data_IF_379715389734
#
_entry.id   IF_379715389734
#
_cell.length_a   1.000
_cell.length_b   1.000
_cell.length_c   1.000
_cell.angle_alpha   90.00
_cell.angle_beta   90.00
_cell.angle_gamma   90.00
#
_symmetry.space_group_name_H-M   'P 1'
#
loop_
_entity.id
_entity.type
_entity.pdbx_description
1 polymer ?
#
# COMPACT_ATOMS: atom_id res chain seq x y z
N UNK A 1 0.09 -12.59 -31.49
CA UNK A 1 0.17 -13.28 -30.59
C UNK A 1 -0.58 -14.19 -29.45
N UNK A 2 -1.24 -15.95 -29.91
CA UNK A 2 -2.19 -16.54 -29.68
C UNK A 2 -1.51 -17.53 -28.29
N UNK A 3 -2.56 -17.44 -27.57
CA UNK A 3 -2.11 -17.91 -26.06
C UNK A 3 -1.53 -19.08 -26.06
N UNK A 4 -2.11 -19.93 -27.06
CA UNK A 4 -1.51 -21.12 -27.37
C UNK A 4 0.22 -21.11 -27.46
N UNK A 5 0.80 -20.38 -28.04
CA UNK A 5 1.83 -20.15 -28.62
C UNK A 5 2.47 -19.72 -26.91
N UNK A 6 2.16 -19.75 -25.99
CA UNK A 6 2.55 -19.32 -24.58
C UNK A 6 2.61 -20.30 -23.80
N UNK A 7 1.75 -20.95 -24.14
CA UNK A 7 1.28 -22.36 -22.88
C UNK A 7 1.87 -23.73 -23.62
N UNK A 8 2.42 -24.27 -22.38
CA UNK A 8 2.13 -25.90 -22.31
C UNK A 8 0.66 -26.59 -22.98
N UNK A 9 1.23 -27.61 -23.63
CA UNK A 9 0.04 -28.14 -24.46
C UNK A 9 -0.89 -28.69 -23.68
N UNK A 10 -0.24 -29.20 -22.42
CA UNK A 10 -1.21 -29.34 -20.99
C UNK A 10 -1.91 -28.29 -20.30
N UNK A 11 -1.25 -27.22 -20.33
CA UNK A 11 -1.91 -26.11 -19.57
C UNK A 11 -2.84 -25.82 -20.70
N UNK A 12 -3.20 -25.58 -21.71
CA UNK A 12 -3.78 -24.97 -22.87
C UNK A 12 -5.44 -26.14 -22.48
N UNK A 13 -4.95 -27.35 -22.25
CA UNK A 13 -6.42 -28.34 -22.56
C UNK A 13 -6.97 -27.78 -21.42
N UNK A 14 -6.33 -28.22 -19.83
CA UNK A 14 -7.18 -27.77 -18.74
C UNK A 14 -8.05 -26.80 -19.06
N UNK A 15 -6.85 -25.48 -19.77
CA UNK A 15 -7.71 -23.77 -19.60
C UNK A 15 -9.18 -24.30 -20.86
N UNK A 16 -9.14 -25.24 -21.85
CA UNK A 16 -10.02 -25.67 -22.73
C UNK A 16 -11.58 -25.98 -21.64
N UNK A 17 -11.07 -26.87 -20.85
CA UNK A 17 -11.56 -27.96 -20.31
C UNK A 17 -12.30 -26.99 -19.22
N UNK A 18 -12.05 -25.94 -18.55
CA UNK A 18 -12.41 -25.15 -17.34
C UNK A 18 -13.86 -24.22 -17.88
N UNK A 19 -13.92 -24.73 -18.93
CA UNK A 19 -15.64 -23.86 -19.45
C UNK A 19 -15.56 -22.54 -19.08
N UNK A 20 -14.47 -21.91 -19.14
CA UNK A 20 -14.38 -20.03 -18.94
C UNK A 20 -14.25 -19.18 -19.52
N UNK A 21 -14.11 -19.86 -21.60
CA UNK A 21 -13.59 -19.05 -21.73
C UNK A 21 -12.69 -18.54 -22.44
N UNK A 22 -11.70 -18.29 -21.30
CA UNK A 22 -10.04 -18.34 -21.96
C UNK A 22 -9.49 -18.39 -22.72
N UNK A 23 -9.51 -19.61 -22.91
CA UNK A 23 -8.77 -20.35 -23.78
C UNK A 23 -8.86 -19.81 -25.59
N UNK A 24 -9.84 -18.90 -25.73
CA UNK A 24 -9.99 -18.59 -27.05
C UNK A 24 -9.43 -17.02 -26.88
N UNK A 25 -9.37 -16.46 -25.64
CA UNK A 25 -8.80 -15.11 -25.47
C UNK A 25 -7.55 -14.87 -25.93
N UNK A 26 -7.29 -13.53 -26.29
CA UNK A 26 -5.70 -13.05 -26.82
C UNK A 26 -4.96 -12.57 -25.36
N UNK A 27 -3.67 -12.79 -24.79
CA UNK A 27 -2.71 -12.26 -24.17
C UNK A 27 -2.95 -11.24 -23.22
N UNK A 28 -3.91 -9.68 -24.34
CA UNK A 28 -4.32 -8.37 -24.00
C UNK A 28 -5.36 -8.99 -22.96
N UNK A 29 -6.18 -9.54 -24.06
CA UNK A 29 -7.54 -9.50 -23.21
C UNK A 29 -7.61 -10.08 -21.94
N UNK A 30 -6.68 -11.12 -21.67
CA UNK A 30 -6.75 -11.52 -20.31
C UNK A 30 -6.07 -10.86 -19.22
N UNK A 31 -4.91 -9.94 -19.64
CA UNK A 31 -4.61 -9.09 -19.08
C UNK A 31 -5.41 -7.87 -18.25
N UNK A 32 -6.17 -7.03 -19.46
CA UNK A 32 -7.38 -6.66 -19.46
C UNK A 32 -9.02 -7.13 -18.59
N UNK A 33 -9.11 -8.30 -18.73
CA UNK A 33 -9.81 -9.30 -17.95
C UNK A 33 -9.29 -9.13 -16.38
N UNK A 34 -8.09 -9.55 -16.20
CA UNK A 34 -7.57 -9.47 -14.95
C UNK A 34 -7.80 -8.05 -14.13
N UNK A 35 -7.14 -7.09 -14.65
CA UNK A 35 -7.17 -6.02 -14.29
C UNK A 35 -8.87 -5.25 -14.04
N UNK A 36 -9.83 -5.59 -14.90
CA UNK A 36 -10.97 -5.33 -14.52
C UNK A 36 -11.56 -6.17 -13.41
N UNK A 37 -11.12 -7.69 -13.06
CA UNK A 37 -11.79 -8.31 -11.92
C UNK A 37 -11.23 -7.61 -10.62
N UNK A 38 -9.78 -7.34 -10.83
CA UNK A 38 -8.86 -6.79 -9.96
C UNK A 38 -10.21 -5.46 -9.31
N UNK A 39 -9.99 -4.55 -9.99
CA UNK A 39 -10.58 -3.39 -9.98
C UNK A 39 -11.94 -3.53 -9.44
N UNK A 40 -12.67 -4.42 -9.89
CA UNK A 40 -14.31 -4.14 -10.10
C UNK A 40 -14.96 -5.15 -9.12
N UNK A 41 -14.34 -6.39 -8.41
CA UNK A 41 -14.98 -7.90 -7.77
C UNK A 41 -13.44 -8.08 -6.77
N UNK A 42 -12.27 -7.83 -6.67
CA UNK A 42 -11.18 -8.47 -5.72
C UNK A 42 -11.47 -7.06 -4.60
N UNK A 43 -11.26 -6.10 -5.16
CA UNK A 43 -11.22 -5.10 -4.61
C UNK A 43 -12.29 -4.84 -3.81
N UNK A 44 -13.55 -4.29 -4.40
CA UNK A 44 -15.00 -4.23 -3.78
C UNK A 44 -15.07 -5.60 -2.56
N UNK A 45 -14.59 -6.88 -3.13
CA UNK A 45 -15.33 -7.60 -2.33
C UNK A 45 -14.63 -7.67 -0.83
N UNK A 46 -13.06 -7.15 -0.86
CA UNK A 46 -12.14 -6.79 0.75
C UNK A 46 -13.11 -5.82 0.99
N UNK A 47 -13.63 -4.74 0.91
CA UNK A 47 -14.29 -3.66 1.56
C UNK A 47 -15.62 -4.15 1.84
N UNK A 48 -15.95 -5.10 0.97
CA UNK A 48 -17.32 -5.90 1.66
C UNK A 48 -17.15 -6.67 2.78
N UNK A 49 -16.74 -7.13 2.71
CA UNK A 49 -15.87 -7.92 4.11
C UNK A 49 -15.47 -7.14 5.31
N UNK A 50 -15.11 -6.08 5.01
CA UNK A 50 -14.89 -4.69 6.27
C UNK A 50 -16.16 -4.54 6.91
N UNK A 51 -16.80 -4.14 5.82
CA UNK A 51 -18.48 -3.44 6.04
C UNK A 51 -19.26 -4.70 6.62
N UNK A 52 -18.82 -6.45 6.32
CA UNK A 52 -19.81 -7.30 6.96
C UNK A 52 -19.32 -7.67 8.20
N UNK A 53 -18.05 -6.95 8.64
CA UNK A 53 -17.22 -7.58 9.93
C UNK A 53 -16.71 -9.20 9.72
N UNK A 54 -16.82 -9.59 8.09
CA UNK A 54 -16.15 -10.92 8.13
C UNK A 54 -14.24 -11.06 8.45
N UNK A 55 -14.07 -9.55 8.22
CA UNK A 55 -12.69 -9.32 8.13
C UNK A 55 -12.85 -7.83 9.23
N UNK A 56 -11.62 -7.33 10.13
CA UNK A 56 -11.66 -6.46 10.31
C UNK A 56 -10.59 -6.09 11.30
N UNK A 57 -9.69 -5.38 10.14
CA UNK A 57 -8.51 -4.98 10.31
C UNK A 57 -8.33 -4.32 11.65
N UNK A 58 -7.67 -4.07 12.53
CA UNK A 58 -7.00 -3.60 13.94
C UNK A 58 -6.24 -2.59 13.63
N UNK A 59 -5.28 -3.06 12.76
CA UNK A 59 -4.01 -2.48 12.69
C UNK A 59 -3.50 -2.71 11.44
N UNK A 60 -2.59 -1.91 10.71
CA UNK A 60 -1.85 -1.94 9.41
C UNK A 60 -1.04 -3.26 8.93
N UNK A 61 -1.03 -4.20 9.73
CA UNK A 61 -0.69 -5.24 10.03
C UNK A 61 -1.60 -6.18 9.71
N UNK A 62 -2.55 -6.20 10.36
CA UNK A 62 -3.59 -7.12 9.98
C UNK A 62 -4.09 -6.87 8.71
N UNK A 63 -4.40 -5.39 8.67
CA UNK A 63 -4.52 -4.47 6.92
C UNK A 63 -3.61 -5.45 5.71
N UNK A 64 -2.47 -5.37 6.22
CA UNK A 64 -1.50 -6.11 5.12
C UNK A 64 -1.87 -7.54 4.93
N UNK A 65 -1.99 -8.05 5.73
CA UNK A 65 -2.42 -9.60 6.15
C UNK A 65 -3.47 -10.32 5.04
N UNK A 66 -4.53 -9.16 5.57
CA UNK A 66 -6.09 -9.20 4.66
C UNK A 66 -5.76 -9.18 3.28
N UNK A 67 -5.16 -8.07 3.09
CA UNK A 67 -4.66 -7.66 1.06
C UNK A 67 -3.93 -8.85 0.83
N UNK A 68 -2.84 -9.25 1.73
CA UNK A 68 -1.56 -10.42 0.79
C UNK A 68 -2.72 -11.60 0.80
N UNK A 69 -3.38 -12.30 1.39
CA UNK A 69 -4.10 -13.27 1.64
C UNK A 69 -5.07 -13.66 1.00
N UNK A 70 -5.53 -12.36 0.00
CA UNK A 70 -6.16 -12.25 -1.42
C UNK A 70 -5.79 -12.13 -1.92
N UNK A 71 -4.51 -11.62 -2.27
CA UNK A 71 -3.29 -11.89 -3.62
C UNK A 71 -3.04 -10.35 -3.55
N UNK A 72 -4.03 -9.29 -2.93
CA UNK A 72 -4.30 -7.82 -3.28
C UNK A 72 -2.94 -7.55 -3.13
N UNK A 73 -2.47 -6.65 -4.11
CA UNK A 73 -1.34 -5.77 -3.96
C UNK A 73 -1.48 -4.59 -2.94
N UNK A 74 -0.51 -3.87 -2.26
CA UNK A 74 -0.69 -3.04 -1.46
C UNK A 74 -0.47 -1.80 -2.22
N UNK A 75 0.07 -1.65 -3.29
CA UNK A 75 -0.17 -0.15 -4.53
C UNK A 75 -1.78 -0.12 -4.42
N UNK A 76 -2.65 -0.77 -4.76
CA UNK A 76 -4.26 -0.61 -4.32
C UNK A 76 -5.30 -0.12 -3.04
N UNK A 77 -4.31 0.23 -2.11
CA UNK A 77 -4.54 0.99 -0.86
C UNK A 77 -5.74 2.18 -1.00
N UNK A 78 -5.00 2.68 -2.30
CA UNK A 78 -5.85 4.31 -2.72
C UNK A 78 -7.04 3.75 -2.77
N UNK A 79 -7.16 2.72 -4.03
CA UNK A 79 -8.65 2.78 -4.42
C UNK A 79 -9.70 1.67 -3.76
N UNK A 80 -8.91 1.11 -2.54
CA UNK A 80 -9.94 0.28 -1.36
C UNK A 80 -10.22 1.61 -0.47
N UNK A 81 -9.61 2.89 -0.29
CA UNK A 81 -9.90 4.08 0.70
C UNK A 81 -11.26 4.30 -0.17
N UNK A 82 -10.98 4.46 -1.79
CA UNK A 82 -11.95 5.19 -2.40
C UNK A 82 -13.55 4.27 -2.31
N UNK A 83 -13.12 2.67 -2.26
CA UNK A 83 -14.11 1.93 -1.92
C UNK A 83 -15.16 2.11 -0.78
N UNK A 84 -14.30 2.69 0.60
CA UNK A 84 -14.59 2.64 1.88
C UNK A 84 -15.32 3.86 2.20
N UNK A 85 -15.84 4.48 1.10
CA UNK A 85 -16.70 5.80 1.89
C UNK A 85 -17.73 5.71 3.12
N UNK A 86 -17.94 4.56 3.58
CA UNK A 86 -18.59 4.22 4.56
C UNK A 86 -18.29 3.43 5.98
N UNK A 87 -16.80 3.21 5.69
CA UNK A 87 -16.05 2.23 6.85
C UNK A 87 -14.99 3.50 7.00
N UNK A 88 -15.23 4.94 8.01
CA UNK A 88 -14.15 5.57 7.94
C UNK A 88 -13.19 5.31 8.89
N UNK A 89 -13.10 3.81 9.63
CA UNK A 89 -12.32 3.04 10.08
C UNK A 89 -11.38 2.77 8.85
N UNK A 90 -11.68 1.56 8.25
CA UNK A 90 -11.33 1.41 7.24
C UNK A 90 -10.05 2.09 6.56
N UNK A 91 -10.79 3.51 5.78
CA UNK A 91 -10.19 4.33 4.98
C UNK A 91 -9.16 4.60 5.89
N UNK A 92 -9.19 5.28 7.33
CA UNK A 92 -8.19 6.10 8.02
C UNK A 92 -6.94 5.47 8.27
N UNK A 93 -7.13 3.47 8.45
CA UNK A 93 -6.07 2.55 8.76
C UNK A 93 -5.81 2.51 7.39
N UNK A 94 -6.10 2.59 6.14
CA UNK A 94 -5.40 2.52 5.07
C UNK A 94 -4.49 3.93 4.82
N UNK A 95 -4.87 4.82 4.64
CA UNK A 95 -4.32 6.19 5.03
C UNK A 95 -3.12 5.84 5.75
N UNK A 96 -3.49 5.26 7.01
CA UNK A 96 -2.38 5.53 8.19
C UNK A 96 -1.11 4.49 7.51
N UNK A 97 -1.54 3.46 6.96
CA UNK A 97 -0.44 2.37 6.26
C UNK A 97 0.21 3.00 5.23
N UNK A 98 -0.27 3.82 4.31
CA UNK A 98 0.25 4.29 3.04
C UNK A 98 1.37 5.50 3.63
N UNK A 99 0.97 5.66 4.58
CA UNK A 99 2.06 6.80 5.32
C UNK A 99 3.36 6.62 5.79
N UNK A 100 2.64 5.17 6.79
CA UNK A 100 3.87 4.66 7.83
C UNK A 100 4.90 3.98 6.80
N UNK A 101 4.28 3.78 5.32
CA UNK A 101 5.11 2.98 4.18
C UNK A 101 6.59 4.49 3.40
N UNK A 102 5.20 5.35 3.65
CA UNK A 102 6.12 6.52 3.03
C UNK A 102 7.40 7.16 4.17
N UNK A 103 6.99 6.95 5.53
CA UNK A 103 7.68 7.35 6.07
C UNK A 103 8.91 6.39 6.41
N UNK A 104 8.81 4.78 6.62
CA UNK A 104 9.90 3.84 6.57
C UNK A 104 11.22 3.97 4.88
N UNK A 105 10.21 4.34 4.05
CA UNK A 105 11.26 4.71 2.83
C UNK A 105 12.23 5.45 2.91
N UNK A 106 11.72 6.60 3.89
CA UNK A 106 12.21 8.09 4.07
C UNK A 106 13.23 7.52 4.83
N UNK A 107 12.76 7.09 5.81
CA UNK A 107 14.04 6.57 7.08
C UNK A 107 14.61 5.84 6.64
N UNK A 108 14.95 4.69 5.50
CA UNK A 108 15.30 3.88 4.76
C UNK A 108 16.53 4.81 4.36
N UNK A 109 16.03 5.73 3.53
CA UNK A 109 16.95 6.14 2.91
C UNK A 109 17.62 7.14 3.86
N UNK A 110 17.63 7.99 4.78
CA UNK A 110 18.04 9.01 5.56
C UNK A 110 19.55 7.98 6.31
N UNK A 111 19.20 6.99 6.65
CA UNK A 111 20.25 5.63 7.09
C UNK A 111 21.10 5.78 6.20
N UNK A 112 20.57 5.31 4.84
CA UNK A 112 21.53 4.85 3.83
C UNK A 112 22.71 6.09 3.33
N UNK A 113 22.11 7.22 4.06
CA UNK A 113 22.74 8.54 3.61
C UNK A 113 24.03 8.52 4.70
N UNK A 114 24.05 8.05 6.01
CA UNK A 114 24.89 8.39 6.55
C UNK A 114 25.96 7.28 6.65
N UNK A 115 27.13 7.89 6.10
CA UNK A 115 28.40 7.53 6.32
C UNK A 115 29.30 7.09 7.67
N UNK A 116 28.90 7.78 8.90
CA UNK A 116 29.45 7.79 10.14
C UNK A 116 28.79 7.16 10.63
N UNK A 117 29.09 5.65 11.59
CA UNK A 117 28.18 4.83 12.33
C UNK A 117 27.64 5.72 13.77
N UNK A 118 28.48 6.80 13.80
CA UNK A 118 28.73 7.63 15.64
C UNK A 118 27.27 8.43 15.05
N UNK A 119 27.06 8.82 13.92
CA UNK A 119 25.92 10.17 13.47
C UNK A 119 24.52 8.99 13.41
N UNK A 120 24.93 7.94 13.49
CA UNK A 120 23.03 6.95 12.98
C UNK A 120 22.37 7.21 14.07
N UNK A 121 22.37 7.21 15.27
CA UNK A 121 21.82 7.82 16.99
C UNK A 121 21.26 9.38 16.10
N UNK A 122 21.78 10.30 16.00
CA UNK A 122 21.36 11.46 15.56
C UNK A 122 20.73 11.01 14.27
N UNK A 123 21.12 11.04 13.29
CA UNK A 123 20.11 10.88 11.96
C UNK A 123 18.94 10.65 12.26
N UNK A 124 19.17 9.55 13.08
CA UNK A 124 17.75 8.67 13.32
C UNK A 124 16.82 9.51 14.44
N UNK A 125 17.37 9.75 15.12
CA UNK A 125 16.44 10.70 16.40
C UNK A 125 16.27 12.00 15.62
N UNK A 126 16.38 12.70 14.51
CA UNK A 126 16.78 13.73 14.17
C UNK A 126 15.92 13.72 13.20
N UNK A 127 15.34 12.62 12.50
CA UNK A 127 14.41 12.13 11.38
C UNK A 127 12.83 11.81 12.21
N UNK A 128 13.09 11.14 13.35
CA UNK A 128 11.83 10.56 14.34
C UNK A 128 11.40 11.94 14.68
N UNK A 129 12.10 13.03 15.21
CA UNK A 129 11.87 14.16 16.19
C UNK A 129 10.81 14.95 14.67
N UNK A 130 11.48 15.08 12.93
CA UNK A 130 10.78 15.45 12.65
C UNK A 130 9.37 14.79 11.99
N UNK A 131 9.55 13.22 12.01
CA UNK A 131 8.23 13.03 11.74
C UNK A 131 7.41 12.78 13.01
N UNK A 132 7.60 12.86 14.14
CA UNK A 132 6.81 12.69 15.03
C UNK A 132 6.38 13.93 15.69
N UNK A 133 7.38 14.94 15.83
CA UNK A 133 7.69 16.25 16.46
C UNK A 133 6.73 17.25 16.31
N UNK A 134 5.56 18.22 16.36
CA UNK A 134 5.39 19.22 16.22
C UNK A 134 6.54 20.38 15.53
N UNK A 135 6.78 20.31 14.36
CA UNK A 135 7.87 21.33 14.21
C UNK A 135 7.13 22.85 14.36
N UNK A 136 8.05 23.42 15.50
CA UNK A 136 7.93 25.37 15.56
C UNK A 136 8.17 25.99 14.12
N UNK A 137 8.81 25.06 13.37
CA UNK A 137 9.44 26.05 12.09
C UNK A 137 8.54 25.37 10.76
N UNK A 138 7.98 26.37 10.16
CA UNK A 138 6.98 26.26 9.35
C UNK A 138 7.49 25.67 7.84
N UNK A 139 8.88 25.66 7.53
CA UNK A 139 9.35 25.19 6.41
C UNK A 139 9.83 23.57 6.63
N UNK A 140 9.79 23.19 7.75
CA UNK A 140 9.97 21.56 7.99
C UNK A 140 8.37 21.02 7.87
N UNK A 141 7.60 22.01 8.41
CA UNK A 141 5.90 21.21 8.03
C UNK A 141 5.85 20.94 6.49
N UNK A 142 6.27 22.15 5.85
CA UNK A 142 6.00 22.08 4.18
C UNK A 142 6.52 21.39 4.01
N UNK A 143 7.83 20.90 3.73
CA UNK A 143 8.68 20.13 3.76
C UNK A 143 8.39 18.08 3.87
N UNK A 144 7.86 18.32 4.96
CA UNK A 144 7.49 17.32 5.56
C UNK A 144 6.30 17.22 4.83
N UNK A 145 5.33 17.69 4.69
CA UNK A 145 3.88 17.38 3.61
C UNK A 145 4.38 17.04 2.56
N UNK A 146 5.30 18.08 1.47
CA UNK A 146 5.62 17.86 0.21
C UNK A 146 5.84 16.56 -0.03
N UNK A 147 7.22 15.84 1.08
CA UNK A 147 7.59 14.76 0.62
C UNK A 147 6.15 13.29 0.71
N UNK A 148 5.69 13.57 1.58
CA UNK A 148 4.58 12.64 1.60
C UNK A 148 3.85 12.73 0.57
N UNK A 149 3.18 13.51 -0.05
CA UNK A 149 2.44 13.41 -0.64
C UNK A 149 3.45 13.53 -2.14
N UNK A 150 4.71 13.25 -2.24
CA UNK A 150 5.06 12.95 -3.54
C UNK A 150 5.43 11.45 -3.24
N UNK A 151 5.74 11.04 -2.51
CA UNK A 151 6.28 9.56 -1.79
C UNK A 151 4.18 8.55 -2.12
N UNK A 152 3.21 9.18 -1.81
CA UNK A 152 2.07 8.29 -1.98
C UNK A 152 1.54 8.78 -3.37
N UNK A 153 1.93 10.04 -4.01
CA UNK A 153 1.83 10.37 -5.52
C UNK A 153 2.26 9.28 -6.00
N UNK A 154 3.57 9.09 -6.17
CA UNK A 154 4.72 8.26 -6.46
C UNK A 154 3.88 6.80 -7.01
N UNK A 155 3.60 6.52 -5.54
CA UNK A 155 3.67 4.84 -5.06
C UNK A 155 1.88 4.54 -5.45
N UNK A 156 0.95 5.31 -5.12
CA UNK A 156 -0.20 5.18 -4.90
C UNK A 156 -1.76 5.85 -6.00
N UNK A 157 -0.91 7.06 -6.59
CA UNK A 157 -1.56 7.62 -7.38
C UNK A 157 -2.21 8.28 -6.71
N UNK A 158 -2.41 8.79 -5.23
CA UNK A 158 -3.23 9.37 -4.52
C UNK A 158 -2.92 11.31 -4.60
N UNK A 159 -3.80 11.71 -4.70
CA UNK A 159 -3.57 13.40 -4.23
C UNK A 159 -3.98 13.71 -2.80
N UNK A 160 -3.10 13.97 -2.59
CA UNK A 160 -3.39 14.31 -0.54
C UNK A 160 -4.06 15.06 -0.52
N UNK A 161 -5.05 15.42 0.51
CA UNK A 161 -6.11 15.91 0.93
C UNK A 161 -5.80 16.98 2.30
N UNK A 162 -5.65 17.75 2.32
CA UNK A 162 -5.84 18.31 3.90
C UNK A 162 -5.99 18.20 5.00
N UNK A 163 -7.39 17.41 4.73
CA UNK A 163 -8.57 17.30 5.72
C UNK A 163 -8.00 15.37 6.58
N UNK A 164 -7.80 14.92 5.31
CA UNK A 164 -6.38 13.52 6.08
C UNK A 164 -5.52 13.88 7.09
N UNK A 165 -5.09 14.62 7.01
CA UNK A 165 -3.84 15.07 7.86
C UNK A 165 -4.08 15.10 9.19
N UNK A 166 -5.43 16.44 9.53
CA UNK A 166 -5.86 16.27 10.70
C UNK A 166 -6.07 14.86 11.91
N UNK A 167 -6.45 13.77 11.07
CA UNK A 167 -6.69 12.64 11.71
C UNK A 167 -5.72 11.54 11.59
N UNK A 168 -4.29 12.18 11.50
CA UNK A 168 -3.09 11.36 11.76
C UNK A 168 -2.89 11.07 13.10
N UNK A 169 -3.01 9.83 13.26
CA UNK A 169 -2.63 9.97 15.19
C UNK A 169 -1.21 8.96 14.94
N UNK A 170 -0.49 9.84 15.34
CA UNK A 170 1.46 9.63 15.52
C UNK A 170 1.85 8.61 15.80
N UNK A 171 0.89 7.97 16.74
CA UNK A 171 1.32 6.52 16.86
C UNK A 171 0.85 5.39 16.35
N UNK A 172 -0.21 5.60 15.45
CA UNK A 172 -0.55 4.40 14.45
C UNK A 172 0.65 4.33 13.32
N UNK A 173 1.41 5.16 13.27
CA UNK A 173 2.06 5.27 12.06
C UNK A 173 3.46 4.36 12.52
N UNK A 174 4.14 4.66 14.07
CA UNK A 174 5.16 3.76 14.15
C UNK A 174 5.05 2.07 14.70
N UNK A 175 4.22 1.82 14.74
CA UNK A 175 3.35 0.31 14.71
C UNK A 175 3.95 -0.19 13.39
N UNK A 176 4.31 0.37 12.29
CA UNK A 176 3.98 0.10 10.66
C UNK A 176 5.75 0.16 10.26
N UNK A 177 6.52 1.28 11.49
CA UNK A 177 7.60 1.51 11.37
C UNK A 177 8.77 0.35 12.19
N UNK A 178 9.04 -0.47 11.28
CA UNK A 178 9.99 -1.86 11.73
C UNK A 178 10.90 -1.89 10.67
N UNK A 179 12.20 -1.72 11.40
CA UNK A 179 13.71 -1.88 10.63
C UNK A 179 13.71 -3.25 10.33
N UNK A 180 14.67 -3.81 9.22
CA UNK A 180 14.88 -4.87 8.52
C UNK A 180 16.13 -5.27 9.88
N UNK A 181 15.34 -7.00 10.34
CA UNK A 181 16.29 -7.51 11.75
C UNK A 181 17.45 -8.29 10.18
N UNK A 182 18.64 -7.53 11.13
CA UNK A 182 19.89 -8.08 10.42
C UNK A 182 19.92 -9.32 10.08
N UNK A 183 19.56 -9.71 8.75
CA UNK A 183 20.16 -11.20 8.35
C UNK A 183 21.66 -11.48 8.82
N UNK A 184 21.76 -12.16 10.06
CA UNK A 184 23.09 -12.87 10.18
C UNK A 184 23.84 -14.00 8.85
#
# INVERSE_FOLDING_TARGET
>A
MILQDLLSDKAFTVLKESKTDLHIKTPNELIEMAHAYYADFALPKLVADFGSLELSPVDGRTLTDFMHTRDLQMHSLRHVVELSDKLPHAQSLCIHEMIARAYKHILQAVIASVNVVEDFARSIATYLNFLLGTSTVEEDSKLKQKWIETFIFKRFGWRWNEECCQNLRKFSILRGVHLPQGGT
#
